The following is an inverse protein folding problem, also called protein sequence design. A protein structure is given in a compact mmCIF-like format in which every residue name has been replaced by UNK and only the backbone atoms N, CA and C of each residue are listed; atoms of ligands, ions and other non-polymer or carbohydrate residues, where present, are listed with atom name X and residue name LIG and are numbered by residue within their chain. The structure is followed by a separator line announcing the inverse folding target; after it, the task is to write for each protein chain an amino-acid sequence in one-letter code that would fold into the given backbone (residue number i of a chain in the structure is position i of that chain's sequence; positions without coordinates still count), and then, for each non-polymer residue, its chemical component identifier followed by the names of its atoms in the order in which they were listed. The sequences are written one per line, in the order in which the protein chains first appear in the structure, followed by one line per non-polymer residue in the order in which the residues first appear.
data_IF_817862445939
#
_entry.id   IF_817862445939
#
_cell.length_a   1.000
_cell.length_b   1.000
_cell.length_c   1.000
_cell.angle_alpha   90.00
_cell.angle_beta   90.00
_cell.angle_gamma   90.00
#
_symmetry.space_group_name_H-M   'P 1'
#
loop_
_entity.id
_entity.type
_entity.pdbx_description
1 polymer ?
#
# COMPACT_ATOMS: atom_id res chain seq x y z
N UNK A 1 41.36 19.33 -5.24
CA UNK A 1 42.07 18.28 -5.04
C UNK A 1 41.14 17.02 -5.35
N UNK A 2 41.84 16.35 -5.88
CA UNK A 2 41.09 15.45 -6.57
C UNK A 2 41.60 13.73 -6.41
N UNK A 3 40.56 13.39 -5.61
CA UNK A 3 40.55 11.97 -4.95
C UNK A 3 40.16 10.95 -6.19
N UNK A 4 41.29 10.60 -6.86
CA UNK A 4 41.26 9.61 -8.17
C UNK A 4 42.17 8.36 -7.33
N UNK A 5 41.18 7.34 -6.52
CA UNK A 5 41.79 6.00 -6.78
C UNK A 5 42.54 5.65 -4.90
N UNK A 6 41.92 6.75 -3.84
CA UNK A 6 42.22 6.53 -2.53
C UNK A 6 40.65 6.63 -1.76
N UNK A 7 40.04 6.09 -0.89
CA UNK A 7 39.32 6.12 -0.02
C UNK A 7 39.24 8.04 0.44
N UNK A 8 38.58 8.32 0.24
CA UNK A 8 38.54 9.89 1.50
C UNK A 8 39.07 9.49 2.46
N UNK A 9 39.98 10.49 3.36
CA UNK A 9 40.00 10.47 4.74
C UNK A 9 39.37 10.41 5.71
N UNK A 10 39.02 9.56 7.21
CA UNK A 10 38.29 9.26 7.66
C UNK A 10 37.46 10.38 8.47
N UNK A 11 38.34 11.43 8.41
CA UNK A 11 38.42 13.07 8.93
C UNK A 11 37.69 13.89 8.07
N UNK A 12 37.59 13.73 6.66
CA UNK A 12 37.08 14.35 5.58
C UNK A 12 35.82 14.91 5.30
N UNK A 13 35.01 15.69 4.97
CA UNK A 13 33.74 16.13 4.66
C UNK A 13 33.52 15.90 3.57
N UNK A 14 34.25 15.02 2.80
CA UNK A 14 34.30 14.76 1.51
C UNK A 14 32.61 14.21 0.85
N UNK A 15 32.14 12.78 1.68
CA UNK A 15 31.08 12.62 1.73
C UNK A 15 29.93 13.49 1.77
N UNK A 16 30.00 14.43 2.49
CA UNK A 16 28.58 15.42 3.18
C UNK A 16 28.52 16.27 2.36
N UNK A 17 29.93 16.82 1.66
CA UNK A 17 30.12 18.00 0.49
C UNK A 17 29.76 17.33 -0.87
N UNK A 18 29.88 16.29 -1.32
CA UNK A 18 29.68 15.83 -2.27
C UNK A 18 28.17 15.29 -2.29
N UNK A 19 27.29 14.69 -1.47
CA UNK A 19 25.75 14.32 -0.65
C UNK A 19 25.18 15.57 -1.04
N UNK A 20 25.53 16.60 -0.51
CA UNK A 20 25.18 17.91 -0.73
C UNK A 20 24.71 18.09 -1.94
N UNK A 21 25.98 18.49 -3.00
CA UNK A 21 26.27 19.06 -4.54
C UNK A 21 24.94 17.52 -5.64
N UNK A 22 25.08 16.46 -4.87
CA UNK A 22 23.96 15.58 -5.79
C UNK A 22 22.61 16.12 -5.87
N UNK A 23 22.08 15.84 -4.23
CA UNK A 23 21.21 16.48 -4.24
C UNK A 23 20.69 17.89 -4.45
N UNK A 24 21.46 18.80 -4.84
CA UNK A 24 21.37 20.44 -4.87
C UNK A 24 20.86 20.62 -6.25
N UNK A 25 21.96 19.49 -7.21
CA UNK A 25 21.37 18.88 -8.28
C UNK A 25 20.37 18.20 -9.16
N UNK A 26 20.13 17.39 -7.99
CA UNK A 26 18.86 16.59 -8.53
C UNK A 26 17.35 17.73 -8.18
N UNK A 27 18.05 18.87 -7.39
CA UNK A 27 16.25 19.52 -7.13
C UNK A 27 15.80 19.63 -6.26
N UNK A 28 16.50 18.77 -4.97
CA UNK A 28 15.95 18.44 -4.06
C UNK A 28 16.20 20.03 -3.09
N UNK A 29 15.02 20.40 -2.95
CA UNK A 29 14.72 21.40 -1.51
C UNK A 29 14.81 21.26 0.00
N UNK A 30 14.77 20.01 0.12
CA UNK A 30 15.42 19.80 1.67
C UNK A 30 16.54 19.35 1.63
N UNK A 31 17.18 19.47 2.95
CA UNK A 31 18.61 19.61 3.35
C UNK A 31 18.73 17.85 3.36
N UNK A 32 19.30 17.11 2.13
CA UNK A 32 19.86 16.16 2.32
C UNK A 32 21.34 15.98 2.48
N UNK A 33 21.60 15.04 3.52
CA UNK A 33 23.09 14.64 3.79
C UNK A 33 23.07 13.02 4.22
N UNK A 34 24.81 12.10 4.64
CA UNK A 34 24.80 11.02 4.34
C UNK A 34 23.61 10.38 5.07
N UNK A 35 23.69 10.58 6.71
CA UNK A 35 22.53 9.68 7.46
C UNK A 35 21.49 9.78 7.05
N UNK A 36 20.37 10.68 6.02
CA UNK A 36 19.58 10.10 5.53
C UNK A 36 19.36 9.21 4.56
N UNK A 37 20.33 8.87 3.84
CA UNK A 37 20.37 7.62 2.99
C UNK A 37 19.69 6.51 3.71
N UNK A 38 20.70 5.90 4.56
CA UNK A 38 20.48 4.62 5.32
C UNK A 38 18.75 4.77 5.64
N UNK A 39 18.24 5.43 6.17
CA UNK A 39 16.85 5.56 6.67
C UNK A 39 16.02 5.24 5.50
N UNK A 40 16.08 6.05 4.56
CA UNK A 40 15.32 6.00 3.36
C UNK A 40 15.71 4.63 2.39
N UNK A 41 16.58 4.40 2.30
CA UNK A 41 17.05 2.94 1.69
C UNK A 41 16.34 1.36 2.21
N UNK A 42 15.92 1.77 4.01
CA UNK A 42 15.03 0.85 5.00
C UNK A 42 13.94 1.07 4.54
N UNK A 43 13.58 2.41 4.55
CA UNK A 43 11.91 2.67 3.98
C UNK A 43 12.00 2.05 3.08
N UNK A 44 12.43 2.80 1.93
CA UNK A 44 12.03 1.96 0.08
C UNK A 44 12.02 0.42 0.01
N UNK A 45 13.23 -0.41 1.16
CA UNK A 45 12.64 -1.79 0.93
C UNK A 45 11.32 -2.10 1.48
N UNK A 46 10.63 -1.53 2.76
CA UNK A 46 9.56 -1.94 3.34
C UNK A 46 8.76 -1.34 2.46
N UNK A 47 8.47 -0.67 1.63
CA UNK A 47 7.60 -0.53 0.46
C UNK A 47 7.21 -1.04 -0.90
N UNK A 48 9.12 -1.92 -0.75
CA UNK A 48 9.09 -2.93 -2.14
C UNK A 48 8.53 -4.44 -1.29
N UNK A 49 8.22 -4.65 -0.12
CA UNK A 49 7.66 -5.61 0.78
C UNK A 49 8.88 -6.61 0.64
N UNK A 50 10.07 -6.29 0.82
CA UNK A 50 11.23 -7.18 1.17
C UNK A 50 11.19 -7.60 2.91
N UNK A 51 10.95 -8.62 2.83
CA UNK A 51 11.38 -9.12 4.17
C UNK A 51 11.90 -8.39 5.02
N UNK A 52 11.21 -8.19 6.57
CA UNK A 52 12.43 -7.36 7.56
C UNK A 52 13.07 -7.79 8.23
N UNK A 53 14.29 -9.23 8.58
CA UNK A 53 14.92 -9.71 8.36
C UNK A 53 16.33 -9.18 7.37
N UNK A 54 15.59 -9.14 5.89
CA UNK A 54 16.69 -9.04 5.06
C UNK A 54 17.65 -7.62 5.15
N UNK A 55 16.18 -6.87 5.47
CA UNK A 55 16.59 -5.55 5.80
C UNK A 55 16.97 -5.06 7.04
N UNK A 56 16.91 -5.87 8.16
CA UNK A 56 17.77 -5.90 9.68
C UNK A 56 19.03 -6.01 9.25
N UNK A 57 19.34 -7.06 8.22
CA UNK A 57 20.90 -7.67 8.70
C UNK A 57 21.26 -6.14 7.57
N UNK A 58 20.92 -6.32 6.08
CA UNK A 58 21.29 -4.80 5.31
C UNK A 58 21.62 -3.76 6.14
N UNK A 59 21.19 -3.52 6.83
CA UNK A 59 20.96 -2.09 7.83
C UNK A 59 21.71 -2.54 8.79
N UNK A 60 22.67 -3.82 9.60
CA UNK A 60 23.12 -4.19 10.45
C UNK A 60 22.83 -3.54 11.91
N UNK A 61 21.38 -3.61 12.20
CA UNK A 61 20.58 -3.36 13.15
C UNK A 61 20.48 -4.91 14.13
N UNK A 62 21.09 -4.88 15.44
CA UNK A 62 21.20 -5.59 16.39
C UNK A 62 19.39 -5.96 16.55
N UNK A 63 18.88 -5.24 17.01
CA UNK A 63 17.51 -5.74 17.21
C UNK A 63 16.67 -5.36 15.90
N UNK A 64 15.13 -6.45 16.04
CA UNK A 64 14.53 -5.74 14.85
C UNK A 64 13.48 -4.66 14.88
N UNK A 65 13.46 -4.36 16.02
CA UNK A 65 12.42 -2.76 16.60
C UNK A 65 12.86 -2.19 15.85
N UNK A 66 14.62 -1.67 15.95
CA UNK A 66 14.87 -0.38 15.12
C UNK A 66 14.48 -0.25 13.68
N UNK A 67 14.22 -1.64 12.99
CA UNK A 67 14.18 -1.64 11.70
C UNK A 67 12.74 -1.58 11.53
N UNK A 68 12.14 -1.90 12.56
CA UNK A 68 10.68 -1.95 12.22
C UNK A 68 9.90 -0.52 12.37
N UNK A 69 10.85 0.68 12.74
CA UNK A 69 10.56 2.12 13.29
C UNK A 69 10.36 2.45 11.83
N UNK A 70 10.69 1.72 10.52
CA UNK A 70 10.95 2.77 8.97
C UNK A 70 9.61 1.84 8.75
N UNK A 71 9.17 0.72 9.42
CA UNK A 71 7.68 0.05 8.52
C UNK A 71 6.54 1.06 8.91
N UNK A 72 6.08 1.82 8.06
CA UNK A 72 5.03 2.22 7.50
C UNK A 72 3.79 1.81 7.11
N UNK A 73 3.33 0.34 7.32
CA UNK A 73 2.44 0.24 6.70
C UNK A 73 1.24 0.84 7.21
N UNK A 74 0.39 1.03 6.53
CA UNK A 74 -1.52 1.58 6.74
C UNK A 74 -2.27 0.51 6.26
N UNK A 75 -3.46 0.35 6.83
CA UNK A 75 -4.34 -0.89 6.98
C UNK A 75 -4.91 -0.69 5.43
N UNK A 76 -4.83 0.44 4.55
CA UNK A 76 -5.63 0.03 3.09
C UNK A 76 -4.13 -0.96 2.37
N UNK A 77 -2.94 -1.26 2.48
CA UNK A 77 -2.20 -1.50 1.93
C UNK A 77 -2.26 -3.07 2.64
N UNK A 78 -2.79 -3.44 3.99
CA UNK A 78 -3.15 -4.64 4.10
C UNK A 78 -4.49 -5.01 3.46
N UNK A 79 -5.20 -4.21 3.77
CA UNK A 79 -6.64 -4.20 2.72
C UNK A 79 -6.12 -5.03 0.74
N UNK A 80 -4.99 -4.07 0.57
CA UNK A 80 -5.12 -4.80 -0.55
C UNK A 80 -4.12 -5.74 -0.74
N UNK A 81 -3.12 -6.07 -0.15
CA UNK A 81 -2.51 -7.71 0.00
C UNK A 81 -3.84 -8.28 0.49
N UNK A 82 -4.78 -8.50 0.98
CA UNK A 82 -5.64 -9.49 1.12
C UNK A 82 -6.40 -9.81 -0.21
N UNK A 83 -7.07 -8.73 -0.74
CA UNK A 83 -7.42 -8.26 -1.84
C UNK A 83 -6.80 -9.13 -2.88
N UNK A 84 -5.63 -8.69 -3.06
CA UNK A 84 -4.86 -9.49 -3.92
C UNK A 84 -4.41 -11.11 -3.95
N UNK A 85 -4.07 -11.65 -2.42
CA UNK A 85 -4.23 -13.02 -2.26
C UNK A 85 -5.30 -13.68 -2.38
N UNK A 86 -6.34 -13.60 -1.74
CA UNK A 86 -7.93 -14.13 -2.12
C UNK A 86 -8.34 -13.93 -3.42
N UNK A 87 -7.38 -12.70 -4.52
CA UNK A 87 -8.27 -12.88 -5.63
C UNK A 87 -9.42 -12.33 -5.84
N UNK A 88 -10.33 -11.64 -4.70
CA UNK A 88 -11.16 -11.07 -4.39
C UNK A 88 -11.20 -9.51 -5.75
N UNK A 89 -12.25 -10.03 -5.98
CA UNK A 89 -12.33 -9.11 -7.46
C UNK A 89 -12.63 -7.53 -6.44
N UNK A 90 -12.07 -6.71 -6.33
CA UNK A 90 -12.34 -5.33 -5.55
C UNK A 90 -13.89 -4.81 -6.05
N UNK A 91 -14.37 -5.23 -5.07
CA UNK A 91 -15.98 -4.96 -5.26
C UNK A 91 -16.52 -3.78 -5.13
N UNK A 92 -15.91 -3.06 -4.29
CA UNK A 92 -15.59 -1.58 -4.02
C UNK A 92 -15.45 -0.69 -5.59
N UNK A 93 -14.56 -0.83 -6.44
CA UNK A 93 -14.61 -0.21 -7.76
C UNK A 93 -15.08 -1.01 -9.16
N UNK A 94 -16.06 -2.06 -8.66
CA UNK A 94 -16.76 -2.45 -10.09
C UNK A 94 -18.05 -1.97 -10.49
N UNK A 95 -18.40 -1.93 -11.61
CA UNK A 95 -19.80 -1.80 -11.62
C UNK A 95 -21.34 -2.70 -10.81
N UNK A 96 -21.87 -1.60 -10.67
CA UNK A 96 -23.06 -2.01 -9.58
C UNK A 96 -23.79 -3.44 -10.08
N UNK A 97 -23.96 -3.33 -11.99
CA UNK A 97 -24.23 -4.63 -12.39
C UNK A 97 -23.17 -5.85 -12.22
N UNK A 98 -22.21 -5.25 -12.15
CA UNK A 98 -20.91 -6.46 -11.96
C UNK A 98 -20.90 -7.10 -10.94
N UNK A 99 -21.21 -6.01 -9.43
CA UNK A 99 -21.08 -6.31 -7.84
C UNK A 99 -22.78 -7.36 -7.83
N UNK A 100 -23.65 -6.80 -8.77
CA UNK A 100 -24.96 -8.14 -8.56
C UNK A 100 -24.86 -9.22 -8.80
N UNK A 101 -23.49 -9.27 -10.09
CA UNK A 101 -23.60 -10.81 -10.26
C UNK A 101 -22.60 -11.83 -9.44
N UNK A 102 -21.19 -10.94 -9.13
CA UNK A 102 -20.73 -11.69 -7.52
C UNK A 102 -21.37 -12.11 -6.72
N UNK A 103 -22.40 -11.01 -6.15
CA UNK A 103 -23.74 -11.50 -5.06
C UNK A 103 -24.15 -12.59 -5.32
N UNK A 104 -24.91 -12.65 -6.85
CA UNK A 104 -25.58 -13.83 -7.34
C UNK A 104 -24.41 -15.07 -6.94
N UNK A 105 -24.00 -14.95 -7.42
CA UNK A 105 -22.76 -16.38 -8.08
C UNK A 105 -22.72 -16.56 -6.81
N UNK A 106 -22.18 -15.70 -5.30
CA UNK A 106 -21.85 -16.42 -3.85
C UNK A 106 -22.75 -17.11 -3.57
N UNK A 107 -23.85 -16.20 -4.05
CA UNK A 107 -25.48 -17.27 -3.32
C UNK A 107 -25.84 -18.42 -3.97
N UNK A 108 -25.23 -18.32 -5.31
CA UNK A 108 -25.58 -19.65 -5.76
C UNK A 108 -23.98 -20.94 -5.52
N UNK A 109 -22.94 -20.73 -4.79
CA UNK A 109 -22.25 -21.40 -4.21
C UNK A 109 -22.78 -21.44 -2.79
N UNK A 110 -23.80 -20.77 -2.28
CA UNK A 110 -24.05 -21.10 -0.64
C UNK A 110 -22.79 -20.77 -0.03
N UNK A 111 -22.39 -19.36 -0.24
CA UNK A 111 -21.57 -18.71 0.62
C UNK A 111 -22.29 -18.24 1.30
N UNK A 112 -23.18 -17.56 1.09
CA UNK A 112 -24.04 -16.54 1.46
C UNK A 112 -25.62 -16.74 1.80
N UNK A 113 -26.49 -16.20 2.70
CA UNK A 113 -27.48 -16.55 2.48
C UNK A 113 -28.80 -15.88 2.09
N UNK A 114 -30.16 -15.97 1.25
CA UNK A 114 -30.63 -15.09 0.67
C UNK A 114 -31.43 -13.81 1.62
N UNK A 115 -31.04 -13.89 3.05
CA UNK A 115 -31.25 -12.44 3.69
C UNK A 115 -30.20 -11.45 3.27
N UNK A 116 -29.16 -12.15 3.54
CA UNK A 116 -27.69 -11.31 3.30
C UNK A 116 -27.73 -10.61 2.12
N UNK A 117 -27.80 -11.49 1.17
CA UNK A 117 -28.38 -11.33 -0.75
C UNK A 117 -29.31 -10.23 -0.69
N UNK A 118 -30.30 -10.44 -0.22
CA UNK A 118 -31.33 -9.16 -0.64
C UNK A 118 -30.75 -8.12 0.06
N UNK A 119 -29.93 -7.70 1.51
CA UNK A 119 -30.10 -6.51 2.01
C UNK A 119 -28.68 -6.19 1.09
N UNK A 120 -27.66 -6.80 0.37
CA UNK A 120 -26.90 -6.49 -0.41
C UNK A 120 -27.25 -5.79 -1.70
N UNK A 121 -28.27 -6.44 -2.07
CA UNK A 121 -29.12 -5.72 -3.37
C UNK A 121 -29.40 -4.44 -2.90
N UNK A 122 -30.27 -4.42 -2.09
CA UNK A 122 -30.93 -3.21 -1.59
C UNK A 122 -30.26 -2.00 -1.35
N UNK A 123 -28.66 -2.14 -1.11
CA UNK A 123 -27.60 -0.94 -0.80
C UNK A 123 -27.04 -0.69 -2.06
N UNK A 124 -27.04 -1.72 -3.17
CA UNK A 124 -26.78 -1.36 -4.56
C UNK A 124 -27.71 -0.88 -5.13
N UNK A 125 -28.83 -0.73 -5.00
CA UNK A 125 -30.25 -0.23 -5.68
C UNK A 125 -31.09 0.58 -4.64
N UNK A 126 -30.17 1.43 -4.34
CA UNK A 126 -31.12 2.68 -3.20
C UNK A 126 -32.24 3.25 -4.11
N UNK A 127 -32.51 3.12 -5.13
CA UNK A 127 -33.57 4.14 -6.09
C UNK A 127 -34.92 3.11 -6.59
N UNK A 128 -34.88 1.68 -6.07
CA UNK A 128 -36.22 0.96 -6.14
C UNK A 128 -37.00 1.66 -5.37
N UNK A 129 -37.89 3.21 -6.10
CA UNK A 129 -38.80 3.44 -5.68
C UNK A 129 -40.04 1.93 -5.64
N UNK A 130 -40.94 1.89 -4.73
CA UNK A 130 -41.88 0.73 -4.67
C UNK A 130 -43.17 1.22 -5.79
N UNK A 131 -42.63 0.43 -7.35
CA UNK A 131 -43.69 0.88 -8.11
C UNK A 131 -44.91 0.03 -7.95
N UNK A 132 -46.04 -0.02 -7.34
CA UNK A 132 -46.96 -0.49 -7.56
C UNK A 132 -47.65 -1.03 -6.76
N UNK A 133 -48.28 -1.04 -5.36
CA UNK A 133 -49.67 -1.36 -4.79
C UNK A 133 -50.75 -0.76 -5.38
N UNK A 134 -50.67 -0.09 -6.18
CA UNK A 134 -51.97 0.61 -6.69
C UNK A 134 -52.55 -0.40 -8.37
N UNK A 135 -53.14 -1.70 -7.67
CA UNK A 135 -54.21 -2.17 -9.17
C UNK A 135 -55.54 -3.05 -8.38
N UNK A 136 -56.07 -1.60 -8.12
CA UNK A 136 -57.35 -2.09 -7.22
C UNK A 136 -58.00 -2.11 -8.75
N UNK A 137 -58.39 -3.58 -8.77
CA UNK A 137 -59.28 -4.01 -10.13
C UNK A 137 -60.93 -3.53 -9.67
N UNK A 138 -61.43 -2.54 -11.06
CA UNK A 138 -62.91 -1.90 -11.08
C UNK A 138 -63.72 -3.62 -10.97
#
# INVERSE_FOLDING_TARGET
MSHRRLPPSPKSDFIWRWTKKIAARAGFKRNVYPYLIKPSAITDGFNQKVNPKILQRQARHRKIETTLRYDHTADNMVKEYYNQVQKCQNIDAMDYKEKARVWLDKLLAGEIDTKTFKNGIDILLPNRTKKGDDVAYL
#
